data_IF_964743204844
#
_entry.id   IF_964743204844
#
_cell.length_a   1.000
_cell.length_b   1.000
_cell.length_c   1.000
_cell.angle_alpha   90.00
_cell.angle_beta   90.00
_cell.angle_gamma   90.00
#
_symmetry.space_group_name_H-M   'P 1'
#
loop_
_entity.id
_entity.type
_entity.pdbx_description
1 polymer ?
#
# COMPACT_ATOMS: atom_id res chain seq x y z
N UNK A 1 24.57 -31.67 6.52
CA UNK A 1 23.77 -32.38 5.95
C UNK A 1 21.75 -32.87 6.08
N UNK A 2 21.25 -33.37 7.37
CA UNK A 2 20.13 -33.17 7.41
C UNK A 2 19.24 -32.05 7.19
N UNK A 3 19.97 -30.70 7.75
CA UNK A 3 19.86 -29.28 8.39
C UNK A 3 19.32 -29.42 6.85
N UNK A 4 20.38 -29.67 6.16
CA UNK A 4 20.63 -28.84 3.98
C UNK A 4 19.23 -29.30 3.60
N UNK A 5 18.97 -31.00 3.87
CA UNK A 5 18.02 -31.45 3.09
C UNK A 5 16.71 -30.78 3.36
N UNK A 6 16.90 -30.63 4.72
CA UNK A 6 15.10 -30.26 5.40
C UNK A 6 15.05 -28.25 4.44
N UNK A 7 16.17 -27.80 4.17
CA UNK A 7 15.90 -26.44 4.28
C UNK A 7 15.82 -26.63 2.17
N UNK A 8 16.17 -27.75 1.70
CA UNK A 8 16.05 -28.27 0.14
C UNK A 8 14.25 -28.25 0.00
N UNK A 9 13.85 -29.39 0.69
CA UNK A 9 12.37 -29.48 1.35
C UNK A 9 11.46 -28.51 1.09
N UNK A 10 12.11 -27.38 2.11
CA UNK A 10 11.41 -26.21 2.47
C UNK A 10 11.16 -25.37 1.28
N UNK A 11 12.37 -24.96 0.54
CA UNK A 11 12.36 -24.18 -1.19
C UNK A 11 11.78 -24.68 -1.78
N UNK A 12 11.60 -26.00 -1.84
CA UNK A 12 11.07 -26.46 -3.57
C UNK A 12 9.17 -26.57 -3.49
N UNK A 13 9.00 -26.48 -2.22
CA UNK A 13 7.79 -26.46 -1.33
C UNK A 13 7.14 -25.14 -1.93
N UNK A 14 8.03 -24.05 -1.62
CA UNK A 14 7.46 -22.53 -1.05
C UNK A 14 7.53 -22.40 -3.03
N UNK A 15 8.83 -23.20 -4.04
CA UNK A 15 8.79 -22.78 -5.40
C UNK A 15 7.01 -23.53 -6.02
N UNK A 16 7.16 -24.58 -6.02
CA UNK A 16 5.84 -25.66 -6.36
C UNK A 16 4.61 -24.60 -5.77
N UNK A 17 4.40 -24.22 -4.73
CA UNK A 17 3.47 -23.29 -4.38
C UNK A 17 3.22 -21.81 -4.58
N UNK A 18 4.03 -21.44 -5.38
CA UNK A 18 4.42 -19.66 -5.50
C UNK A 18 3.30 -19.27 -6.31
N UNK A 19 2.13 -20.25 -7.23
CA UNK A 19 1.16 -19.54 -7.88
C UNK A 19 0.33 -19.85 -7.55
N UNK A 20 -0.35 -20.63 -5.86
CA UNK A 20 -1.42 -20.87 -5.25
C UNK A 20 -2.04 -19.64 -4.70
N UNK A 21 -3.37 -19.16 -4.99
CA UNK A 21 -4.01 -17.96 -4.96
C UNK A 21 -4.40 -18.44 -3.32
N UNK A 22 -4.82 -19.27 -2.92
CA UNK A 22 -4.63 -19.63 -1.66
C UNK A 22 -3.49 -19.43 -0.37
N UNK A 23 -1.94 -19.34 -0.76
CA UNK A 23 -1.09 -19.04 -0.30
C UNK A 23 -0.97 -17.38 0.16
N UNK A 24 -0.33 -17.70 1.69
CA UNK A 24 -0.36 -16.32 2.15
C UNK A 24 0.81 -15.34 1.66
N UNK A 25 0.24 -14.07 1.47
CA UNK A 25 0.93 -13.18 0.57
C UNK A 25 2.35 -13.00 0.66
N UNK A 26 3.41 -13.06 -0.17
CA UNK A 26 4.86 -12.72 -0.14
C UNK A 26 4.67 -11.40 0.98
N UNK A 27 4.41 -10.66 0.71
CA UNK A 27 4.43 -8.84 1.31
C UNK A 27 3.17 -9.29 2.36
N UNK A 28 4.16 -8.37 3.41
CA UNK A 28 3.36 -9.05 4.91
C UNK A 28 2.63 -7.05 4.52
N UNK A 29 1.46 -7.18 5.55
CA UNK A 29 0.00 -5.72 5.06
C UNK A 29 0.84 -4.77 5.38
N UNK A 30 1.87 -5.12 6.50
CA UNK A 30 3.05 -3.60 6.39
C UNK A 30 3.80 -3.40 5.06
N UNK A 31 4.81 -4.63 4.63
CA UNK A 31 5.28 -3.93 3.62
C UNK A 31 4.29 -3.39 2.40
N UNK A 32 3.21 -3.49 2.30
CA UNK A 32 2.55 -2.67 1.76
C UNK A 32 2.39 -1.21 1.94
N UNK A 33 1.96 -1.23 3.03
CA UNK A 33 2.03 -0.10 3.41
C UNK A 33 3.10 0.85 3.69
N UNK A 34 4.10 0.51 3.85
CA UNK A 34 5.07 1.11 3.78
C UNK A 34 5.63 1.60 2.46
N UNK A 35 5.66 0.97 1.32
CA UNK A 35 6.01 1.25 0.09
C UNK A 35 4.44 2.05 -0.66
N UNK A 36 3.34 2.03 0.15
CA UNK A 36 2.43 3.07 -0.09
C UNK A 36 3.10 4.63 0.48
N UNK A 37 3.73 4.49 1.92
CA UNK A 37 3.81 5.42 2.42
C UNK A 37 5.38 6.46 1.63
N UNK A 38 6.15 5.76 0.89
CA UNK A 38 7.21 5.88 0.24
C UNK A 38 6.95 6.75 -0.75
N UNK A 39 6.21 6.35 -1.96
CA UNK A 39 5.68 6.40 -3.16
C UNK A 39 4.69 8.20 -2.72
N UNK A 40 4.09 8.17 -1.68
CA UNK A 40 3.50 9.38 -1.34
C UNK A 40 4.61 10.75 -0.69
N UNK A 41 5.79 10.03 -0.20
CA UNK A 41 6.73 11.01 0.02
C UNK A 41 7.41 11.58 -1.14
N UNK A 42 7.55 10.76 -1.89
CA UNK A 42 8.11 10.83 -3.14
C UNK A 42 7.33 11.59 -4.40
N UNK A 43 5.89 11.59 -4.29
CA UNK A 43 5.16 12.52 -4.67
C UNK A 43 5.04 13.99 -4.35
N UNK A 44 5.23 15.05 -5.58
CA UNK A 44 5.53 16.35 -5.51
C UNK A 44 3.72 16.90 -6.12
N UNK A 45 3.42 17.40 -4.38
CA UNK A 45 1.90 18.02 -4.71
C UNK A 45 1.35 18.25 -3.26
N UNK A 46 0.47 18.92 -3.16
CA UNK A 46 0.11 19.67 -1.78
C UNK A 46 -0.62 17.97 -1.51
N UNK A 47 -0.66 18.15 0.17
CA UNK A 47 -1.41 17.41 0.93
C UNK A 47 -2.73 16.48 0.50
N UNK A 48 -3.59 17.21 -0.01
CA UNK A 48 -4.81 16.74 -0.67
C UNK A 48 -4.57 15.64 -1.50
N UNK A 49 -3.57 16.09 -2.75
CA UNK A 49 -3.09 15.25 -3.68
C UNK A 49 -2.13 13.60 -3.57
N UNK A 50 -1.55 13.79 -2.51
CA UNK A 50 -0.85 13.24 -1.53
C UNK A 50 -1.81 11.94 -0.88
N UNK A 51 -2.75 12.43 -0.32
CA UNK A 51 -3.93 11.87 0.06
C UNK A 51 -4.67 10.88 -0.91
N UNK A 52 -4.85 11.48 -2.37
CA UNK A 52 -5.50 11.16 -3.28
C UNK A 52 -4.32 9.71 -3.57
N UNK A 53 -3.18 10.10 -3.69
CA UNK A 53 -1.88 9.09 -4.48
C UNK A 53 -2.25 7.79 -3.68
N UNK A 54 -2.19 8.05 -2.04
CA UNK A 54 -2.06 7.24 -1.19
C UNK A 54 -3.64 5.99 -1.41
N UNK A 55 -4.47 7.07 -1.35
CA UNK A 55 -6.05 6.55 -1.06
C UNK A 55 -6.37 5.17 -3.25
N UNK A 56 -5.66 6.09 -4.14
CA UNK A 56 -5.77 4.91 -5.30
C UNK A 56 -4.71 3.89 -5.29
N UNK A 57 -3.56 4.22 -4.65
CA UNK A 57 -2.83 2.72 -4.57
C UNK A 57 -3.44 2.04 -3.36
N UNK A 58 -3.96 2.19 -2.15
CA UNK A 58 -4.09 1.39 -1.53
C UNK A 58 -5.88 0.47 -2.42
N UNK A 59 -6.48 1.37 -3.31
CA UNK A 59 -7.44 0.31 -4.19
C UNK A 59 -7.11 -0.24 -5.40
N UNK A 60 -6.12 -0.09 -5.38
CA UNK A 60 -5.19 -0.66 -6.71
C UNK A 60 -5.90 0.04 -8.51
N UNK A 61 -6.08 1.52 -7.49
CA UNK A 61 -6.29 2.34 -8.79
C UNK A 61 -4.94 3.16 -9.04
N UNK A 62 -4.29 3.23 -10.78
CA UNK A 62 -3.36 3.93 -11.20
C UNK A 62 -3.43 5.25 -11.29
N UNK A 63 -3.58 6.22 -9.93
CA UNK A 63 -3.77 7.44 -10.41
C UNK A 63 -3.35 8.20 -11.85
N UNK A 64 -2.22 7.53 -12.61
CA UNK A 64 -2.06 8.49 -13.94
C UNK A 64 -3.08 7.98 -15.28
N UNK A 65 -3.93 6.99 -14.73
CA UNK A 65 -5.06 6.85 -15.26
C UNK A 65 -6.37 7.72 -15.36
N UNK A 66 -6.23 8.83 -14.32
CA UNK A 66 -7.32 9.47 -13.81
C UNK A 66 -7.22 10.56 -15.01
N UNK A 67 -8.58 11.37 -15.71
CA UNK A 67 -8.09 12.35 -16.09
C UNK A 67 -8.06 13.27 -15.02
N UNK A 68 -7.79 14.63 -15.29
CA UNK A 68 -7.95 15.98 -14.49
C UNK A 68 -9.08 16.15 -13.65
N UNK A 69 -10.52 15.90 -14.05
CA UNK A 69 -11.34 15.88 -13.62
C UNK A 69 -12.22 14.81 -12.91
N UNK A 70 -11.47 13.87 -13.51
CA UNK A 70 -11.70 12.60 -12.10
C UNK A 70 -10.86 12.85 -10.64
N UNK A 71 -9.59 13.12 -10.98
CA UNK A 71 -8.49 13.58 -10.20
C UNK A 71 -9.18 14.87 -8.84
N UNK A 72 -9.66 15.42 -9.72
CA UNK A 72 -10.48 17.12 -8.80
C UNK A 72 -11.94 16.38 -8.16
N UNK A 73 -12.38 15.29 -8.91
CA UNK A 73 -13.74 15.09 -8.31
C UNK A 73 -13.58 13.59 -7.18
N UNK A 74 -12.44 12.89 -6.89
CA UNK A 74 -12.21 12.35 -5.93
C UNK A 74 -11.64 12.94 -5.15
N UNK A 75 -10.69 14.30 -5.08
CA UNK A 75 -10.12 15.44 -3.86
C UNK A 75 -11.17 15.69 -3.29
N UNK A 76 -12.54 15.97 -4.13
CA UNK A 76 -14.04 16.51 -3.56
C UNK A 76 -14.57 15.69 -2.58
N UNK A 77 -14.87 14.28 -3.28
CA UNK A 77 -15.26 12.81 -2.52
C UNK A 77 -14.65 13.12 -1.53
N UNK A 78 -13.12 12.31 -1.17
CA UNK A 78 -12.61 12.40 -0.37
C UNK A 78 -12.62 13.57 0.85
N UNK A 79 -12.54 14.68 0.82
CA UNK A 79 -12.96 15.92 1.69
C UNK A 79 -14.28 15.90 2.57
N UNK A 80 -15.40 14.85 1.89
CA UNK A 80 -16.47 14.54 2.40
C UNK A 80 -16.63 13.53 3.43
N UNK A 81 -15.39 12.58 3.51
CA UNK A 81 -15.38 12.03 4.44
C UNK A 81 -14.69 12.56 5.68
N UNK A 82 -14.94 11.86 6.69
CA UNK A 82 -14.99 12.15 8.09
C UNK A 82 -13.41 11.13 8.90
N UNK A 83 -12.45 11.01 7.86
CA UNK A 83 -11.85 10.34 8.42
C UNK A 83 -10.71 11.34 7.08
N UNK A 84 -11.04 12.11 6.96
CA UNK A 84 -10.11 13.64 6.31
C UNK A 84 -9.14 14.14 7.09
N UNK A 85 -10.18 14.64 8.15
CA UNK A 85 -10.07 16.14 8.88
C UNK A 85 -9.45 15.60 9.91
N UNK A 86 -8.91 14.65 10.76
CA UNK A 86 -8.35 14.41 12.00
C UNK A 86 -6.75 14.78 12.00
N UNK A 87 -6.00 15.88 12.24
CA UNK A 87 -5.19 15.95 12.56
C UNK A 87 -4.29 14.56 13.24
N UNK A 88 -3.89 13.89 13.50
CA UNK A 88 -2.90 12.76 13.82
C UNK A 88 -2.66 13.95 15.19
N UNK A 89 -3.09 13.88 16.41
CA UNK A 89 -2.64 14.29 17.27
C UNK A 89 -1.46 13.56 17.63
N UNK A 90 -0.21 14.21 17.56
CA UNK A 90 1.11 13.76 17.93
C UNK A 90 1.22 13.85 19.44
N UNK A 91 0.31 12.62 20.15
CA UNK A 91 0.05 12.42 21.75
C UNK A 91 1.37 11.60 21.73
N UNK A 92 1.95 12.66 22.53
CA UNK A 92 3.08 12.94 23.87
C UNK A 92 3.73 11.74 22.76
N UNK A 93 4.99 12.74 22.15
CA UNK A 93 6.96 12.56 22.69
C UNK A 93 7.16 12.58 23.80
N UNK A 94 6.53 12.05 24.31
CA UNK A 94 7.91 12.08 25.65
C UNK A 94 8.94 10.74 25.95
#
# INVERSE_FOLDING_TARGET
MVLDDLNLIIRDIREAHKKDSESAPQTTVADELKENLEAVENFKGSRDEKLVVLYCKQLGINYKNLSDEEFRWLIRILKKSKKMGTPISQRKKR
#
